data_IF_920906546055
#
_entry.id   IF_920906546055
#
_cell.length_a   1.000
_cell.length_b   1.000
_cell.length_c   1.000
_cell.angle_alpha   90.00
_cell.angle_beta   90.00
_cell.angle_gamma   90.00
#
_symmetry.space_group_name_H-M   'P 1'
#
loop_
_entity.id
_entity.type
_entity.pdbx_description
1 polymer ?
#
# COMPACT_ATOMS: atom_id res chain seq x y z
N UNK A 1 13.68 -14.44 15.42
CA UNK A 1 13.58 -15.73 16.52
C UNK A 1 12.53 -16.01 16.70
N UNK A 2 11.11 -15.75 16.13
CA UNK A 2 9.88 -15.42 17.09
C UNK A 2 8.75 -16.36 16.23
N UNK A 3 8.11 -17.65 16.38
CA UNK A 3 6.91 -18.08 15.50
C UNK A 3 7.14 -19.68 16.18
N UNK A 4 8.40 -20.49 16.22
CA UNK A 4 8.03 -21.69 16.59
C UNK A 4 7.96 -22.41 18.22
N UNK A 5 7.56 -21.19 18.96
CA UNK A 5 7.58 -21.57 20.54
C UNK A 5 5.78 -21.71 21.23
N UNK A 6 5.37 -21.49 20.48
CA UNK A 6 3.22 -21.08 20.39
C UNK A 6 2.70 -22.43 19.76
N UNK A 7 3.32 -23.27 19.01
CA UNK A 7 2.45 -24.74 18.87
C UNK A 7 1.53 -25.42 20.17
N UNK A 8 0.42 -25.37 20.36
CA UNK A 8 -0.50 -25.89 21.72
C UNK A 8 0.46 -27.47 21.58
N UNK A 9 0.59 -28.03 22.40
CA UNK A 9 0.80 -29.54 22.64
C UNK A 9 -0.01 -30.35 21.57
N UNK A 10 0.43 -30.97 21.29
CA UNK A 10 -0.17 -31.71 19.81
C UNK A 10 -0.98 -32.94 20.69
N UNK A 11 -2.31 -33.48 20.51
CA UNK A 11 -2.79 -34.41 20.75
C UNK A 11 -2.08 -35.99 21.32
N UNK A 12 -2.21 -36.29 22.37
CA UNK A 12 -1.24 -37.69 22.70
C UNK A 12 -1.65 -38.99 21.90
N UNK A 13 -1.23 -40.13 22.00
CA UNK A 13 -1.84 -41.41 21.55
C UNK A 13 -3.10 -41.90 21.96
N UNK A 14 -3.68 -41.65 22.80
CA UNK A 14 -5.01 -41.94 23.47
C UNK A 14 -6.30 -40.52 23.14
N UNK A 15 -5.95 -39.82 22.30
CA UNK A 15 -6.76 -38.53 22.29
C UNK A 15 -8.27 -39.19 21.58
N UNK A 16 -9.51 -38.95 22.35
CA UNK A 16 -10.08 -38.88 21.10
C UNK A 16 -11.04 -38.32 19.99
N UNK A 17 -11.52 -38.86 19.20
CA UNK A 17 -11.80 -38.23 18.16
C UNK A 17 -12.70 -36.55 17.84
N UNK A 18 -13.15 -36.71 18.86
CA UNK A 18 -13.20 -34.98 18.78
C UNK A 18 -12.23 -33.98 18.90
N UNK A 19 -11.23 -34.34 20.43
CA UNK A 19 -10.26 -33.38 20.36
C UNK A 19 -9.31 -33.07 19.02
N UNK A 20 -9.24 -34.88 18.53
CA UNK A 20 -8.83 -35.23 17.34
C UNK A 20 -8.72 -33.47 16.14
N UNK A 21 -10.27 -33.80 16.30
CA UNK A 21 -10.76 -32.20 15.22
C UNK A 21 -11.36 -31.28 14.79
N UNK A 22 -11.19 -30.85 16.84
CA UNK A 22 -10.99 -30.15 17.18
C UNK A 22 -9.80 -29.17 17.04
N UNK A 23 -8.24 -30.13 16.86
CA UNK A 23 -7.30 -29.62 16.91
C UNK A 23 -6.52 -29.22 15.57
N UNK A 24 -7.32 -30.15 14.39
CA UNK A 24 -7.26 -29.83 12.89
C UNK A 24 -7.70 -28.50 12.82
N UNK A 25 -9.23 -28.03 13.66
CA UNK A 25 -10.45 -26.81 12.78
C UNK A 25 -9.29 -25.71 12.95
N UNK A 26 -8.74 -25.94 14.57
CA UNK A 26 -7.87 -24.56 15.00
C UNK A 26 -6.44 -24.59 14.38
N UNK A 27 -6.05 -25.44 13.92
CA UNK A 27 -4.49 -25.31 12.88
C UNK A 27 -5.31 -24.94 12.05
N UNK A 28 -6.02 -25.17 11.38
CA UNK A 28 -6.80 -24.87 10.00
C UNK A 28 -6.84 -23.10 9.85
N UNK A 29 -7.44 -22.76 10.95
CA UNK A 29 -7.79 -22.02 11.30
C UNK A 29 -6.46 -20.25 11.25
N UNK A 30 -5.81 -21.17 12.23
CA UNK A 30 -4.04 -20.33 12.44
C UNK A 30 -3.04 -20.29 10.95
N UNK A 31 -2.97 -21.53 10.34
CA UNK A 31 -2.90 -21.16 9.06
C UNK A 31 -3.39 -20.60 7.80
N UNK A 32 -4.85 -20.46 8.32
CA UNK A 32 -5.99 -19.57 7.59
C UNK A 32 -5.42 -18.04 7.54
N UNK A 33 -5.40 -17.53 8.68
CA UNK A 33 -5.13 -16.00 9.91
C UNK A 33 -3.42 -15.56 8.89
N UNK A 34 -2.41 -16.68 9.18
CA UNK A 34 -0.92 -17.13 8.78
C UNK A 34 -1.15 -16.80 7.15
N UNK A 35 -1.94 -17.02 6.13
CA UNK A 35 -1.43 -16.36 4.53
C UNK A 35 -2.52 -15.51 4.90
N UNK A 36 -3.14 -15.23 5.46
CA UNK A 36 -4.15 -13.56 5.27
C UNK A 36 -3.27 -12.57 5.09
N UNK A 37 -2.46 -12.88 6.71
CA UNK A 37 -1.48 -11.75 6.96
C UNK A 37 0.07 -11.82 5.79
N UNK A 38 0.17 -13.34 5.11
CA UNK A 38 1.25 -12.60 4.27
C UNK A 38 1.33 -12.60 3.02
N UNK A 39 -0.42 -12.69 2.74
CA UNK A 39 -1.25 -12.05 1.63
C UNK A 39 -1.09 -10.50 1.66
N UNK A 40 -1.60 -10.02 2.89
CA UNK A 40 -1.54 -8.20 3.21
C UNK A 40 -0.40 -7.86 3.15
N UNK A 41 0.56 -8.66 3.55
CA UNK A 41 2.09 -8.32 3.29
C UNK A 41 2.73 -8.18 2.28
N UNK A 42 2.10 -9.38 1.52
CA UNK A 42 2.57 -9.11 0.22
C UNK A 42 1.70 -8.47 -1.19
N UNK A 43 0.53 -7.64 -0.75
CA UNK A 43 -0.53 -6.73 -1.69
C UNK A 43 0.59 -5.81 -1.69
N UNK A 44 1.41 -5.11 -2.26
CA UNK A 44 2.37 -4.21 -2.92
C UNK A 44 1.20 -3.17 -3.58
N UNK A 45 0.46 -3.57 -4.64
CA UNK A 45 0.09 -3.40 -5.76
C UNK A 45 -1.15 -2.51 -5.20
N UNK A 46 -1.89 -3.42 -4.01
CA UNK A 46 -3.27 -2.56 -3.51
C UNK A 46 -2.65 -1.45 -2.58
N UNK A 47 -1.98 -1.53 -2.07
CA UNK A 47 -1.20 -0.36 -1.38
C UNK A 47 -0.54 1.03 -2.27
N UNK A 48 0.07 0.57 -3.11
CA UNK A 48 0.70 1.70 -4.03
C UNK A 48 -0.37 2.40 -5.27
N UNK A 49 -1.72 1.67 -5.61
CA UNK A 49 -2.44 2.06 -6.11
C UNK A 49 -3.22 2.90 -5.03
N UNK A 50 -3.67 2.29 -3.96
CA UNK A 50 -3.83 3.41 -3.15
C UNK A 50 -3.38 4.75 -2.52
N UNK A 51 -2.28 4.92 -2.41
CA UNK A 51 -1.04 5.84 -2.17
C UNK A 51 -1.52 6.93 -3.54
N UNK A 52 -1.05 6.09 -4.64
CA UNK A 52 -1.28 6.74 -5.86
C UNK A 52 -2.33 7.80 -5.86
N UNK A 53 -3.21 6.81 -5.71
CA UNK A 53 -4.94 7.55 -5.58
C UNK A 53 -4.99 8.52 -4.71
N UNK A 54 -4.90 8.13 -3.32
CA UNK A 54 -4.65 9.53 -2.34
C UNK A 54 -3.41 10.86 -2.75
N UNK A 55 -2.35 10.46 -3.47
CA UNK A 55 -1.58 11.19 -4.20
C UNK A 55 -2.16 12.66 -5.26
N UNK A 56 -3.13 11.51 -6.25
CA UNK A 56 -3.22 12.10 -7.11
C UNK A 56 -4.68 13.11 -6.45
N UNK A 57 -5.31 13.23 -5.62
CA UNK A 57 -6.51 13.86 -5.03
C UNK A 57 -5.59 15.08 -4.37
N UNK A 58 -4.59 14.85 -3.58
CA UNK A 58 -4.07 15.94 -3.37
C UNK A 58 -2.57 17.00 -3.99
N UNK A 59 -2.60 16.73 -4.93
CA UNK A 59 -2.01 17.08 -6.49
C UNK A 59 -3.08 17.90 -7.29
N UNK A 60 -4.21 17.25 -7.22
CA UNK A 60 -5.23 18.07 -7.79
C UNK A 60 -6.16 18.79 -7.12
N UNK A 61 -5.93 18.85 -5.93
CA UNK A 61 -6.25 19.88 -4.36
C UNK A 61 -5.25 21.14 -5.13
N UNK A 62 -3.86 20.80 -4.80
CA UNK A 62 -3.17 21.77 -4.78
C UNK A 62 -2.92 22.51 -5.82
N UNK A 63 -3.16 21.77 -7.25
CA UNK A 63 -3.62 22.91 -8.53
C UNK A 63 -4.40 23.80 -8.72
N UNK A 64 -5.78 23.41 -8.15
CA UNK A 64 -6.76 24.58 -8.06
C UNK A 64 -6.31 25.02 -6.66
N UNK A 65 -6.09 25.22 -5.99
CA UNK A 65 -5.60 26.35 -5.08
C UNK A 65 -4.13 27.68 -5.65
N UNK A 66 -3.46 26.37 -6.15
CA UNK A 66 -2.57 27.65 -7.37
C UNK A 66 -2.91 28.07 -8.24
N UNK A 67 -3.90 27.44 -9.13
CA UNK A 67 -4.62 27.99 -9.92
C UNK A 67 -5.50 29.14 -10.18
N UNK A 68 -6.47 29.44 -8.76
CA UNK A 68 -6.89 30.28 -8.06
C UNK A 68 -5.67 31.29 -7.45
N UNK A 69 -4.92 31.24 -6.80
CA UNK A 69 -3.91 32.16 -6.50
C UNK A 69 -3.41 33.15 -7.51
N UNK A 70 -3.31 31.76 -8.66
CA UNK A 70 -2.67 32.54 -10.18
C UNK A 70 -3.59 33.64 -10.25
N UNK A 71 -4.90 33.62 -10.82
CA UNK A 71 -5.81 34.41 -10.87
C UNK A 71 -6.19 35.41 -9.95
N UNK A 72 -5.92 35.21 -8.86
CA UNK A 72 -6.36 36.23 -7.73
C UNK A 72 -4.85 37.44 -7.49
N UNK A 73 -4.05 36.96 -8.35
CA UNK A 73 -2.44 37.60 -8.72
C UNK A 73 -1.91 37.37 -9.78
N UNK A 74 -1.88 38.29 -10.76
CA UNK A 74 -1.46 37.87 -11.69
C UNK A 74 -0.29 38.50 -12.02
N UNK A 75 1.07 38.14 -10.94
CA UNK A 75 2.23 39.11 -11.13
C UNK A 75 3.29 37.49 -11.29
N UNK A 76 3.02 36.58 -11.67
CA UNK A 76 3.95 35.54 -11.60
C UNK A 76 4.58 35.80 -13.83
N UNK A 77 6.05 36.06 -13.55
CA UNK A 77 6.74 35.89 -14.21
C UNK A 77 6.43 35.11 -15.73
N UNK A 78 6.41 35.36 -16.87
CA UNK A 78 6.22 34.84 -17.71
C UNK A 78 7.52 33.59 -18.01
N UNK A 79 8.34 33.69 -17.89
CA UNK A 79 10.07 32.94 -17.18
C UNK A 79 10.11 32.10 -16.46
N UNK A 80 9.02 32.11 -15.55
CA UNK A 80 8.80 31.44 -14.41
C UNK A 80 7.79 29.87 -14.67
N UNK A 81 6.70 29.89 -15.80
CA UNK A 81 5.78 29.26 -16.72
C UNK A 81 7.26 27.93 -17.60
N UNK A 82 7.79 28.94 -18.26
CA UNK A 82 8.56 28.39 -19.42
C UNK A 82 9.51 27.33 -18.54
N UNK A 83 10.25 27.67 -17.53
CA UNK A 83 11.04 27.54 -17.05
C UNK A 83 10.45 25.86 -16.07
N UNK A 84 9.00 25.76 -15.75
CA UNK A 84 8.50 24.71 -14.97
C UNK A 84 8.25 23.88 -16.24
N UNK A 85 7.68 24.42 -17.34
CA UNK A 85 7.69 23.60 -18.59
C UNK A 85 8.43 22.95 -19.20
N UNK A 86 9.62 23.73 -19.30
CA UNK A 86 10.84 22.55 -19.89
C UNK A 86 11.69 21.91 -18.34
N UNK A 87 11.33 21.98 -17.69
CA UNK A 87 11.67 20.78 -16.56
C UNK A 87 10.91 19.28 -16.60
N UNK A 88 9.45 19.63 -17.13
CA UNK A 88 8.43 18.69 -17.29
C UNK A 88 8.46 18.07 -18.27
N UNK A 89 9.10 18.84 -19.49
CA UNK A 89 9.52 17.98 -20.59
C UNK A 89 11.08 17.24 -20.76
N UNK A 90 12.07 17.45 -20.06
CA UNK A 90 13.24 17.25 -19.61
C UNK A 90 12.72 15.80 -18.59
N UNK A 91 11.95 16.07 -17.80
CA UNK A 91 11.86 14.83 -17.47
C UNK A 91 10.81 13.61 -17.66
N UNK A 92 9.70 13.89 -18.71
CA UNK A 92 9.37 13.12 -19.61
C UNK A 92 10.67 12.33 -20.48
N UNK A 93 11.28 13.07 -21.43
CA UNK A 93 12.31 12.84 -21.91
C UNK A 93 13.34 11.89 -21.11
N UNK A 94 13.82 11.89 -19.96
CA UNK A 94 14.55 10.72 -18.95
C UNK A 94 14.14 9.95 -18.90
N UNK A 95 12.28 10.06 -19.27
CA UNK A 95 11.34 8.87 -18.55
C UNK A 95 11.16 7.62 -19.70
N UNK A 96 11.88 8.11 -20.82
CA UNK A 96 11.43 7.47 -21.88
C UNK A 96 12.40 7.15 -22.57
N UNK A 97 13.62 7.63 -22.28
CA UNK A 97 15.30 7.10 -22.51
C UNK A 97 15.34 6.13 -21.61
#
# INVERSE_FOLDING_TARGET
>A
MAGADRLPPEPGPDAGIDELQSDIDKTRSELGDTVAALSDKLDVKGRAQHKAAETKHAVVDRAHAATDAAKAKPAVPTAAVVAVLAAIGLLWWWRRR
#
